data_IF_088845137307
#
_entry.id   IF_088845137307
#
_cell.length_a   1.000
_cell.length_b   1.000
_cell.length_c   1.000
_cell.angle_alpha   90.00
_cell.angle_beta   90.00
_cell.angle_gamma   90.00
#
_symmetry.space_group_name_H-M   'P 1'
#
loop_
_entity.id
_entity.type
_entity.pdbx_description
1 polymer ?
#
# COMPACT_ATOMS: atom_id res chain seq x y z
N UNK A 1 -16.73 -18.50 9.09
CA UNK A 1 -15.73 -17.38 8.98
C UNK A 1 -15.03 -17.05 9.72
N UNK A 2 -13.77 -16.36 9.60
CA UNK A 2 -12.93 -16.84 10.59
C UNK A 2 -12.18 -15.06 10.02
N UNK A 3 -11.87 -14.97 11.40
CA UNK A 3 -10.62 -13.46 10.89
C UNK A 3 -9.23 -13.35 11.52
N UNK A 4 -8.16 -13.27 10.87
CA UNK A 4 -6.91 -13.02 11.18
C UNK A 4 -6.72 -11.39 11.11
N UNK A 5 -6.35 -11.26 12.90
CA UNK A 5 -5.67 -10.03 13.42
C UNK A 5 -3.92 -9.62 12.94
N UNK A 6 -3.43 -8.42 12.47
CA UNK A 6 -2.68 -8.12 11.95
C UNK A 6 -2.39 -6.99 13.42
N UNK A 7 -1.83 -7.19 14.46
CA UNK A 7 -1.46 -5.77 14.95
C UNK A 7 -0.03 -5.50 14.90
N UNK A 8 -0.07 -3.66 15.30
CA UNK A 8 1.53 -3.01 15.33
C UNK A 8 1.86 -3.03 16.68
N UNK A 9 2.70 -3.56 17.16
CA UNK A 9 2.85 -3.51 18.76
C UNK A 9 3.42 -2.35 18.74
N UNK A 10 4.23 -1.58 18.02
CA UNK A 10 4.58 -0.07 18.57
C UNK A 10 3.05 0.91 18.41
N UNK A 11 2.44 0.84 17.36
CA UNK A 11 1.03 1.88 17.86
C UNK A 11 0.00 1.30 18.84
N UNK A 12 0.10 -0.20 19.12
CA UNK A 12 -1.21 -0.58 19.78
C UNK A 12 -0.46 -1.29 21.19
N UNK A 13 -0.18 -0.03 21.71
CA UNK A 13 0.84 -0.69 23.11
C UNK A 13 -0.32 -1.57 24.20
N UNK A 14 0.58 -2.73 24.31
CA UNK A 14 0.05 -3.79 25.20
C UNK A 14 -0.90 -4.63 24.38
N UNK A 15 -0.83 -4.45 23.11
CA UNK A 15 -2.55 -4.95 22.47
C UNK A 15 -3.61 -4.65 22.68
N UNK A 16 -3.49 -3.62 23.28
CA UNK A 16 -5.11 -3.29 23.93
C UNK A 16 -6.51 -2.74 22.99
N UNK A 17 -6.17 -2.61 21.77
CA UNK A 17 -7.32 -2.26 20.77
C UNK A 17 -7.03 -3.90 19.77
N UNK A 18 -6.07 -4.52 19.58
CA UNK A 18 -6.26 -6.01 19.08
C UNK A 18 -6.84 -7.04 20.37
N UNK A 19 -6.32 -6.91 21.56
CA UNK A 19 -7.18 -7.49 22.86
C UNK A 19 -8.89 -7.04 22.49
N UNK A 20 -9.50 -5.82 22.60
CA UNK A 20 -10.94 -5.65 21.92
C UNK A 20 -11.58 -6.29 21.06
N UNK A 21 -10.82 -6.10 19.96
CA UNK A 21 -11.06 -6.68 18.64
C UNK A 21 -11.47 -8.20 18.90
N UNK A 22 -10.16 -9.02 19.68
CA UNK A 22 -10.24 -10.48 19.66
C UNK A 22 -11.70 -10.66 20.57
N UNK A 23 -12.24 -9.92 21.44
CA UNK A 23 -13.08 -10.13 22.86
C UNK A 23 -14.86 -9.91 21.54
N UNK A 24 -14.41 -8.87 20.67
CA UNK A 24 -15.80 -8.47 20.38
C UNK A 24 -15.87 -9.84 19.13
N UNK A 25 -14.90 -10.11 18.44
CA UNK A 25 -15.10 -11.25 17.68
C UNK A 25 -15.44 -12.73 18.38
N UNK A 26 -14.35 -13.13 19.07
CA UNK A 26 -14.69 -14.44 20.34
C UNK A 26 -16.33 -14.05 20.77
N UNK A 27 -16.97 -12.75 21.29
CA UNK A 27 -17.89 -12.55 21.53
C UNK A 27 -18.88 -12.85 20.93
N UNK A 28 -18.87 -13.26 19.05
CA UNK A 28 -19.86 -13.50 18.09
C UNK A 28 -19.98 -14.75 17.67
N UNK A 29 -19.03 -15.60 18.36
CA UNK A 29 -18.72 -16.84 18.00
C UNK A 29 -17.78 -16.95 16.57
N UNK A 30 -16.83 -16.11 16.18
CA UNK A 30 -16.28 -15.64 14.94
C UNK A 30 -14.73 -16.26 15.42
N UNK A 31 -14.20 -17.16 14.84
CA UNK A 31 -12.59 -17.61 15.31
C UNK A 31 -11.68 -16.57 14.91
N UNK A 32 -10.69 -16.30 16.06
CA UNK A 32 -9.77 -15.32 15.34
C UNK A 32 -8.35 -15.96 15.41
N UNK A 33 -7.62 -15.58 14.09
CA UNK A 33 -6.28 -16.05 13.65
C UNK A 33 -5.22 -15.33 14.32
N UNK A 34 -4.02 -15.38 14.89
CA UNK A 34 -3.37 -14.43 14.74
C UNK A 34 -1.54 -14.90 14.77
N UNK A 35 -0.64 -14.06 14.04
CA UNK A 35 0.55 -14.70 13.63
C UNK A 35 1.42 -15.19 14.82
N UNK A 36 1.68 -16.54 14.93
CA UNK A 36 2.46 -17.11 16.02
C UNK A 36 3.79 -16.14 17.02
N UNK A 37 4.19 -15.22 16.13
CA UNK A 37 5.51 -13.96 17.51
C UNK A 37 4.50 -13.71 18.72
N UNK A 38 2.99 -13.12 18.22
CA UNK A 38 2.36 -12.80 19.32
C UNK A 38 1.98 -13.48 20.26
N UNK A 39 1.92 -14.97 20.53
CA UNK A 39 1.42 -15.68 21.36
C UNK A 39 1.68 -15.30 22.69
N UNK A 40 3.24 -15.06 23.19
CA UNK A 40 3.29 -14.29 24.27
C UNK A 40 3.06 -13.75 24.87
N UNK A 41 2.89 -12.28 23.62
CA UNK A 41 2.87 -10.67 24.34
C UNK A 41 1.25 -10.71 24.57
N UNK A 42 0.11 -11.80 23.94
CA UNK A 42 -1.35 -11.87 23.51
C UNK A 42 -1.30 -12.65 25.09
N UNK A 43 -0.58 -13.51 25.96
CA UNK A 43 -0.47 -13.67 27.06
C UNK A 43 -1.87 -14.62 27.47
N UNK A 44 -1.61 -15.18 28.83
CA UNK A 44 -2.73 -15.91 28.63
C UNK A 44 -3.87 -15.15 29.17
N UNK A 45 -4.33 -14.61 28.33
CA UNK A 45 -5.12 -13.37 28.91
C UNK A 45 -6.74 -14.30 28.84
N UNK A 46 -7.01 -15.73 28.67
CA UNK A 46 -8.55 -16.41 28.63
C UNK A 46 -9.28 -16.13 27.96
N UNK A 47 -8.52 -15.82 26.63
CA UNK A 47 -9.50 -15.46 25.29
C UNK A 47 -9.83 -16.52 25.08
N UNK A 48 -11.00 -17.52 24.84
CA UNK A 48 -11.07 -18.80 24.19
C UNK A 48 -11.34 -18.51 22.62
N UNK A 49 -11.17 -18.87 22.11
CA UNK A 49 -11.30 -18.75 20.04
C UNK A 49 -10.14 -17.44 19.60
N UNK A 50 -9.03 -18.02 20.32
CA UNK A 50 -8.18 -17.09 19.69
C UNK A 50 -6.83 -18.41 18.94
N UNK A 51 -6.26 -18.57 18.17
CA UNK A 51 -5.42 -19.66 17.50
C UNK A 51 -4.24 -18.63 17.03
N UNK A 52 -3.23 -18.85 17.57
CA UNK A 52 -1.47 -18.74 16.44
C UNK A 52 -1.27 -19.71 15.91
N UNK A 53 -0.90 -19.14 14.75
CA UNK A 53 -0.26 -19.82 13.56
C UNK A 53 1.12 -19.07 12.88
N UNK A 54 1.62 -19.87 11.98
CA UNK A 54 2.75 -19.47 11.29
C UNK A 54 1.73 -18.40 10.27
N UNK A 55 2.70 -17.61 10.21
CA UNK A 55 2.07 -16.22 9.29
C UNK A 55 1.66 -16.53 8.19
N UNK A 56 1.89 -17.38 7.01
CA UNK A 56 1.72 -18.05 5.70
C UNK A 56 0.50 -18.83 5.90
N UNK A 57 0.35 -19.75 7.12
CA UNK A 57 -0.68 -20.31 7.33
C UNK A 57 -2.30 -19.38 7.90
N UNK A 58 -1.80 -18.76 8.69
CA UNK A 58 -2.67 -17.90 9.35
C UNK A 58 -3.68 -17.13 8.16
N UNK A 59 -2.76 -16.71 6.78
CA UNK A 59 -3.35 -15.78 5.92
C UNK A 59 -4.10 -17.12 5.50
N UNK A 60 -3.54 -17.92 4.53
CA UNK A 60 -4.64 -19.14 3.78
C UNK A 60 -5.59 -19.36 4.97
N UNK A 61 -5.78 -19.88 6.25
CA UNK A 61 -6.84 -20.27 7.16
C UNK A 61 -7.67 -19.32 7.16
N UNK A 62 -7.27 -18.12 7.30
CA UNK A 62 -8.44 -16.94 7.24
C UNK A 62 -9.48 -16.29 6.19
N UNK A 63 -10.85 -15.98 6.19
CA UNK A 63 -11.18 -15.63 5.59
C UNK A 63 -11.60 -14.10 5.12
N UNK A 64 -10.96 -13.25 6.74
CA UNK A 64 -10.58 -11.72 6.25
C UNK A 64 -9.60 -11.41 6.97
N UNK A 65 -8.94 -10.25 7.03
CA UNK A 65 -7.67 -9.93 7.75
C UNK A 65 -8.17 -8.54 7.93
N UNK A 66 -7.92 -8.30 9.58
CA UNK A 66 -8.24 -7.12 10.18
C UNK A 66 -6.84 -6.04 10.87
N UNK A 67 -5.92 -5.06 9.74
CA UNK A 67 -5.02 -4.88 10.28
C UNK A 67 -4.90 -3.83 11.80
N UNK A 68 -4.36 -3.59 12.60
CA UNK A 68 -4.18 -2.54 13.68
C UNK A 68 -2.90 -1.79 14.07
N UNK A 69 -3.60 -0.49 14.00
CA UNK A 69 -2.37 0.39 13.33
C UNK A 69 -2.43 1.50 12.52
N UNK A 70 -2.42 1.55 11.38
CA UNK A 70 -2.68 2.59 10.20
C UNK A 70 -2.32 2.22 8.91
N UNK A 71 -2.03 2.91 7.95
CA UNK A 71 -2.39 3.19 6.73
C UNK A 71 -0.57 1.83 6.03
N UNK A 72 0.36 2.24 6.81
CA UNK A 72 1.51 1.41 7.06
C UNK A 72 1.65 0.57 7.40
N UNK A 73 0.90 -0.24 8.20
CA UNK A 73 0.35 -1.62 8.53
C UNK A 73 -0.57 -2.29 7.53
N UNK A 74 -1.36 -1.35 7.17
CA UNK A 74 -2.41 -2.31 5.91
C UNK A 74 -1.32 -2.23 4.94
N UNK A 75 -0.37 -1.33 4.33
CA UNK A 75 0.71 -1.53 3.06
C UNK A 75 0.89 -2.60 3.56
N UNK A 76 2.20 -3.59 4.91
CA UNK A 76 2.69 -4.35 4.98
C UNK A 76 1.95 -5.67 4.99
N UNK A 77 1.04 -5.60 5.56
CA UNK A 77 -0.07 -6.52 5.46
C UNK A 77 -0.88 -6.96 3.74
N UNK A 78 -1.49 -5.81 3.67
CA UNK A 78 -2.12 -5.78 1.86
C UNK A 78 -1.73 -6.97 0.66
N UNK A 79 -0.45 -6.25 0.67
CA UNK A 79 0.56 -7.81 -0.28
C UNK A 79 0.71 -9.20 -0.36
N UNK A 80 0.15 -9.40 1.19
CA UNK A 80 0.10 -11.13 1.52
C UNK A 80 -1.43 -11.08 1.69
N UNK A 81 -2.18 -10.07 1.76
CA UNK A 81 -3.75 -10.38 1.51
C UNK A 81 -3.79 -10.28 -0.10
N UNK A 82 -3.31 -9.96 -0.67
CA UNK A 82 -3.64 -9.77 -1.91
C UNK A 82 -3.21 -10.98 -2.61
N UNK A 83 -1.96 -12.17 -2.19
CA UNK A 83 -1.73 -13.28 -2.79
C UNK A 83 -2.52 -13.98 -2.30
N UNK A 84 -2.91 -13.89 -0.89
CA UNK A 84 -3.61 -14.88 -0.51
C UNK A 84 -5.42 -14.90 -0.84
N UNK A 85 -5.74 -13.77 -1.43
CA UNK A 85 -7.33 -13.41 -2.18
C UNK A 85 -8.08 -13.17 -0.41
N UNK A 86 -7.29 -12.83 0.18
CA UNK A 86 -7.97 -12.10 1.37
C UNK A 86 -8.65 -10.58 1.28
N UNK A 87 -9.36 -10.30 1.75
CA UNK A 87 -9.57 -8.95 2.02
C UNK A 87 -9.37 -8.75 3.08
N UNK A 88 -9.11 -6.94 3.07
CA UNK A 88 -8.22 -6.36 4.31
C UNK A 88 -9.64 -5.47 4.96
N UNK A 89 -9.55 -5.27 5.89
CA UNK A 89 -10.31 -3.88 7.10
C UNK A 89 -8.62 -3.54 7.67
N UNK A 90 -8.44 -2.35 7.03
CA UNK A 90 -7.76 -1.23 8.55
C UNK A 90 -8.26 -0.69 9.55
N UNK A 91 -7.77 -0.70 10.94
CA UNK A 91 -7.96 -0.09 12.35
C UNK A 91 -7.02 0.80 12.39
N UNK A 92 -7.27 1.97 12.82
CA UNK A 92 -6.41 3.13 12.71
C UNK A 92 -6.25 3.58 14.14
N UNK A 93 -5.09 3.54 14.31
CA UNK A 93 -4.74 3.66 15.98
C UNK A 93 -4.11 5.09 16.13
N UNK A 94 -4.13 6.17 14.76
CA UNK A 94 -3.56 7.21 15.34
C UNK A 94 -4.71 8.66 14.38
N UNK A 95 -3.99 10.04 13.50
CA UNK A 95 -4.73 10.41 12.39
C UNK A 95 -5.10 9.42 11.65
N UNK A 96 -6.83 9.55 11.04
CA UNK A 96 -7.50 8.48 10.38
C UNK A 96 -6.60 8.33 9.02
N UNK A 97 -6.79 7.40 8.67
CA UNK A 97 -5.92 6.77 7.22
C UNK A 97 -6.29 7.08 5.89
N UNK A 98 -5.76 7.22 5.21
CA UNK A 98 -6.33 6.71 3.46
C UNK A 98 -6.65 5.45 3.13
N UNK A 99 -5.88 4.43 3.78
CA UNK A 99 -6.47 3.16 3.69
C UNK A 99 -6.92 2.66 5.02
N UNK A 100 -6.61 2.89 5.90
CA UNK A 100 -7.25 2.58 7.33
C UNK A 100 -8.17 3.44 7.41
N UNK A 101 -9.52 2.94 8.18
CA UNK A 101 -10.19 3.51 7.43
C UNK A 101 -11.39 3.47 8.71
N UNK A 102 -11.40 2.47 9.62
CA UNK A 102 -11.83 2.19 11.15
C UNK A 102 -11.21 2.72 12.02
N UNK A 103 -11.80 4.11 12.60
CA UNK A 103 -11.24 4.43 13.92
C UNK A 103 -12.12 3.48 14.56
N UNK A 104 -10.98 3.74 16.26
CA UNK A 104 -11.14 2.67 17.47
C UNK A 104 -12.46 2.56 17.81
N UNK A 105 -13.34 4.11 18.37
CA UNK A 105 -14.30 4.74 18.42
C UNK A 105 -15.66 3.48 17.50
N UNK A 106 -14.71 3.33 16.10
CA UNK A 106 -15.78 2.75 15.52
C UNK A 106 -15.69 1.41 15.71
N UNK A 107 -14.84 0.24 16.48
CA UNK A 107 -14.14 -0.73 15.97
C UNK A 107 -15.07 -1.82 15.99
N UNK A 108 -16.02 -1.76 17.73
CA UNK A 108 -16.89 -2.38 18.16
C UNK A 108 -18.44 -2.99 16.75
N UNK A 109 -18.74 -1.02 16.19
CA UNK A 109 -19.61 -1.48 15.80
C UNK A 109 -19.01 -2.17 14.16
N UNK A 110 -17.78 -1.64 13.54
CA UNK A 110 -17.51 -2.31 12.16
C UNK A 110 -17.15 -3.82 12.31
N UNK A 111 -16.89 -4.39 13.55
CA UNK A 111 -16.58 -5.64 13.83
C UNK A 111 -18.17 -6.57 13.89
N UNK A 112 -19.07 -6.04 14.96
CA UNK A 112 -20.17 -6.78 14.46
C UNK A 112 -21.29 -6.61 13.05
N UNK A 113 -20.75 -5.56 12.22
CA UNK A 113 -21.22 -5.50 10.68
C UNK A 113 -20.28 -6.72 9.76
N UNK A 114 -19.04 -6.57 10.27
CA UNK A 114 -17.83 -7.55 9.40
C UNK A 114 -18.52 -8.91 9.75
N UNK A 115 -18.81 -9.49 11.09
CA UNK A 115 -19.27 -10.63 11.33
C UNK A 115 -20.39 -10.86 10.76
N UNK A 116 -21.03 -9.64 10.55
CA UNK A 116 -23.00 -9.90 9.88
C UNK A 116 -22.73 -10.12 8.41
N UNK A 117 -21.52 -9.85 7.44
CA UNK A 117 -21.49 -10.34 6.43
C UNK A 117 -21.73 -8.67 5.58
N UNK A 118 -22.34 -7.82 6.58
CA UNK A 118 -22.87 -6.32 5.95
C UNK A 118 -21.39 -5.17 5.74
N UNK A 119 -20.79 -5.49 4.51
CA UNK A 119 -20.07 -4.79 3.97
C UNK A 119 -19.41 -4.79 2.49
N UNK A 120 -19.20 -3.61 2.08
CA UNK A 120 -18.69 -3.63 0.67
C UNK A 120 -17.02 -4.09 0.36
N UNK A 121 -16.94 -4.49 -1.09
CA UNK A 121 -15.44 -4.89 -1.18
C UNK A 121 -15.03 -3.62 -1.94
N UNK A 122 -14.10 -2.63 -1.84
CA UNK A 122 -13.59 -2.09 -2.60
C UNK A 122 -11.89 -2.12 -3.30
N UNK A 123 -12.55 -2.32 -4.29
CA UNK A 123 -11.12 -2.75 -5.75
C UNK A 123 -9.98 -1.72 -5.32
N UNK A 124 -8.59 -2.36 -4.79
CA UNK A 124 -7.09 -1.56 -5.26
C UNK A 124 -6.46 -1.64 -6.53
N UNK A 125 -6.18 -1.06 -7.42
CA UNK A 125 -5.22 -1.43 -8.43
C UNK A 125 -3.94 -1.36 -7.89
N UNK A 126 -2.83 -2.36 -7.54
CA UNK A 126 -1.37 -2.09 -7.92
C UNK A 126 -0.91 -1.96 -8.36
N UNK A 127 0.35 -1.59 -8.67
CA UNK A 127 1.80 -1.18 -10.03
C UNK A 127 2.55 -2.58 -9.80
N UNK A 128 2.79 -3.04 -11.02
CA UNK A 128 3.93 -4.20 -10.31
C UNK A 128 5.01 -4.32 -11.54
N UNK A 129 6.34 -3.78 -10.74
CA UNK A 129 7.85 -3.09 -11.40
C UNK A 129 8.26 -4.41 -11.80
N UNK A 130 9.60 -4.73 -12.50
CA UNK A 130 10.35 -5.34 -13.12
C UNK A 130 11.74 -4.49 -13.37
N UNK A 131 13.11 -4.79 -12.50
CA UNK A 131 13.88 -4.52 -13.42
C UNK A 131 14.73 -6.09 -14.06
N UNK A 132 15.01 -6.23 -15.09
CA UNK A 132 15.62 -7.20 -16.22
C UNK A 132 16.79 -7.70 -15.46
N UNK A 133 17.70 -6.74 -15.43
CA UNK A 133 18.93 -6.82 -15.41
C UNK A 133 19.86 -7.78 -14.13
N UNK A 134 18.55 -7.67 -13.17
CA UNK A 134 18.59 -7.76 -11.69
C UNK A 134 17.77 -9.51 -11.07
N UNK A 135 16.87 -9.51 -12.06
CA UNK A 135 15.93 -9.99 -12.17
C UNK A 135 14.73 -9.82 -10.78
N UNK A 136 14.64 -8.73 -10.44
CA UNK A 136 14.04 -8.14 -9.52
C UNK A 136 12.74 -7.89 -9.99
N UNK A 137 11.87 -8.12 -9.33
CA UNK A 137 10.25 -8.38 -9.22
C UNK A 137 10.12 -7.58 -7.99
N UNK A 138 8.93 -6.56 -7.80
CA UNK A 138 7.88 -6.23 -6.97
C UNK A 138 6.60 -5.68 -7.04
N UNK A 139 5.10 -5.94 -6.31
CA UNK A 139 4.17 -5.32 -6.13
C UNK A 139 4.30 -3.74 -5.26
N UNK A 140 3.35 -2.93 -5.79
CA UNK A 140 3.37 -1.57 -5.03
C UNK A 140 1.43 -1.36 -5.04
N UNK A 141 1.17 -0.63 -3.89
CA UNK A 141 -0.03 -1.09 -3.07
C UNK A 141 -0.22 0.96 -3.44
N UNK A 142 0.86 1.44 -3.30
CA UNK A 142 0.94 2.74 -3.37
C UNK A 142 1.70 3.58 -4.30
N UNK A 143 3.23 3.34 -4.71
CA UNK A 143 4.04 3.44 -5.44
C UNK A 143 4.95 2.87 -5.89
N UNK A 144 6.00 3.23 -6.79
CA UNK A 144 6.97 2.18 -7.38
C UNK A 144 8.17 3.84 -7.60
N UNK A 145 8.61 4.06 -7.10
CA UNK A 145 9.94 5.16 -6.90
C UNK A 145 11.10 4.75 -7.44
N UNK A 146 11.99 5.92 -7.99
CA UNK A 146 13.18 5.42 -8.75
C UNK A 146 13.79 6.85 -8.12
N UNK A 147 15.36 6.57 -7.91
CA UNK A 147 16.14 7.82 -7.43
C UNK A 147 17.43 7.52 -7.54
N UNK A 148 18.05 8.43 -7.82
CA UNK A 148 19.63 9.14 -7.70
C UNK A 148 20.09 8.17 -6.44
N UNK A 149 21.08 7.06 -6.54
CA UNK A 149 22.27 6.78 -5.25
C UNK A 149 22.51 7.76 -4.08
N UNK A 150 22.92 9.54 -5.61
CA UNK A 150 23.36 10.46 -4.43
C UNK A 150 22.15 11.58 -4.46
N UNK A 151 22.15 12.26 -3.50
CA UNK A 151 21.33 13.40 -3.53
C UNK A 151 21.80 14.40 -3.94
N UNK A 152 23.00 15.08 -4.33
CA UNK A 152 23.61 15.80 -4.59
C UNK A 152 23.35 16.28 -6.01
N UNK A 153 23.13 15.30 -7.05
CA UNK A 153 23.02 15.36 -8.77
C UNK A 153 21.60 15.01 -9.06
N UNK A 154 21.08 15.64 -10.12
CA UNK A 154 19.93 15.62 -10.30
C UNK A 154 20.34 14.48 -11.24
N UNK A 155 19.41 13.83 -12.01
CA UNK A 155 19.49 12.36 -12.82
C UNK A 155 19.04 12.68 -14.03
N UNK A 156 19.43 11.86 -14.90
CA UNK A 156 18.48 12.23 -16.64
C UNK A 156 18.12 11.07 -16.45
N UNK A 157 16.66 10.66 -16.76
CA UNK A 157 15.81 10.04 -17.06
C UNK A 157 15.12 9.86 -18.38
N UNK A 158 14.89 9.26 -19.47
CA UNK A 158 14.17 8.81 -20.25
C UNK A 158 13.17 7.95 -20.39
N UNK A 159 11.96 8.66 -20.31
CA UNK A 159 10.66 7.46 -20.00
C UNK A 159 9.79 7.43 -21.34
N UNK A 160 9.55 6.10 -21.72
CA UNK A 160 8.81 5.28 -22.84
C UNK A 160 7.37 4.84 -22.14
N UNK A 161 6.49 4.78 -23.21
CA UNK A 161 5.44 4.27 -22.70
C UNK A 161 4.63 3.15 -23.95
N UNK A 162 4.44 2.16 -23.83
CA UNK A 162 4.43 1.24 -24.71
C UNK A 162 5.32 1.18 -26.27
N UNK A 163 6.68 1.40 -26.10
CA UNK A 163 7.91 1.59 -26.51
C UNK A 163 8.11 3.30 -26.83
N UNK A 164 7.15 3.46 -26.96
CA UNK A 164 6.84 5.04 -27.57
C UNK A 164 7.58 6.47 -26.66
N UNK A 165 8.54 6.79 -26.68
CA UNK A 165 9.39 7.84 -26.05
C UNK A 165 8.26 9.00 -25.36
N UNK A 166 8.03 9.09 -24.09
CA UNK A 166 7.74 10.04 -23.63
C UNK A 166 7.71 11.75 -22.93
N UNK A 167 8.87 11.41 -22.86
CA UNK A 167 9.95 12.69 -22.79
C UNK A 167 11.26 12.34 -21.92
N UNK A 168 11.86 13.00 -21.62
CA UNK A 168 13.43 13.39 -20.98
C UNK A 168 13.28 14.09 -19.95
N UNK A 169 13.58 13.70 -18.96
CA UNK A 169 13.26 14.36 -17.86
C UNK A 169 14.67 14.91 -16.92
N UNK A 170 15.53 15.57 -16.00
CA UNK A 170 16.44 16.09 -15.57
C UNK A 170 15.97 16.29 -14.23
N UNK A 171 15.79 15.27 -12.91
CA UNK A 171 15.34 15.56 -11.63
C UNK A 171 15.88 14.50 -10.69
N UNK A 172 15.36 14.59 -9.31
CA UNK A 172 16.06 13.85 -8.00
C UNK A 172 15.40 12.97 -8.58
N UNK A 173 14.49 12.27 -8.86
CA UNK A 173 13.76 11.00 -9.39
C UNK A 173 12.33 11.01 -9.64
N UNK A 174 11.87 9.99 -10.16
CA UNK A 174 10.56 9.89 -10.44
C UNK A 174 9.50 8.91 -9.76
N UNK A 175 8.43 8.84 -9.56
CA UNK A 175 7.14 7.94 -9.04
C UNK A 175 6.50 8.03 -9.87
N UNK A 176 6.00 6.21 -9.78
CA UNK A 176 4.81 5.94 -10.63
C UNK A 176 3.92 5.51 -9.62
N UNK A 177 2.87 5.74 -9.31
CA UNK A 177 1.57 6.18 -7.83
C UNK A 177 0.79 5.27 -8.53
N UNK A 178 -0.35 4.33 -8.11
CA UNK A 178 -1.36 3.80 -8.30
C UNK A 178 -2.66 4.98 -7.81
N UNK A 179 -3.87 4.86 -8.05
CA UNK A 179 -4.50 6.18 -7.13
C UNK A 179 -4.74 5.94 -5.77
N UNK A 180 -4.42 4.87 -5.12
CA UNK A 180 -4.43 4.71 -4.10
C UNK A 180 -3.33 5.55 -3.54
N UNK A 181 -1.84 5.33 -3.74
CA UNK A 181 -0.87 6.18 -4.01
C UNK A 181 -0.83 7.69 -3.92
N UNK A 182 -1.69 8.00 -5.18
CA UNK A 182 -1.61 9.26 -5.35
C UNK A 182 -2.39 10.89 -4.81
N UNK A 183 -2.45 9.63 -2.87
CA UNK A 183 -2.29 10.79 -1.80
C UNK A 183 -0.94 10.57 -0.77
N UNK A 184 -0.28 10.23 -1.11
CA UNK A 184 1.07 9.66 -0.53
C UNK A 184 2.07 10.38 -0.73
N UNK A 185 2.76 9.66 -1.76
CA UNK A 185 4.31 10.66 -1.84
C UNK A 185 4.49 11.10 -3.43
N UNK A 186 3.83 10.67 -3.98
CA UNK A 186 3.49 11.58 -5.49
C UNK A 186 2.53 12.72 -5.27
N UNK A 187 1.72 12.93 -3.84
CA UNK A 187 0.71 13.71 -3.70
C UNK A 187 1.57 15.14 -3.31
N UNK A 188 2.86 14.42 -2.13
CA UNK A 188 4.14 15.42 -1.39
C UNK A 188 4.92 15.78 -2.76
N UNK A 189 5.28 15.21 -3.97
CA UNK A 189 6.10 16.01 -4.80
C UNK A 189 5.31 16.44 -6.04
N UNK A 190 3.40 16.84 -6.10
CA UNK A 190 3.25 17.45 -7.00
C UNK A 190 2.35 16.98 -7.50
N UNK A 191 1.96 15.95 -7.43
CA UNK A 191 1.17 14.88 -8.32
C UNK A 191 -0.70 15.15 -7.75
N UNK A 192 -1.54 15.10 -8.94
CA UNK A 192 -2.73 14.89 -8.36
C UNK A 192 -3.87 13.87 -7.62
N UNK A 193 -4.25 14.46 -6.87
CA UNK A 193 -5.30 13.16 -6.60
C UNK A 193 -5.62 12.80 -6.94
N UNK A 194 -6.21 11.26 -7.38
CA UNK A 194 -6.83 10.20 -8.25
C UNK A 194 -7.83 9.76 -7.46
N UNK A 195 -9.05 9.68 -8.09
CA UNK A 195 -10.22 8.69 -7.25
C UNK A 195 -9.61 7.46 -7.04
N UNK A 196 -9.42 6.82 -6.21
CA UNK A 196 -8.84 5.02 -5.90
C UNK A 196 -9.94 4.15 -6.43
N UNK A 197 -11.00 4.23 -7.40
CA UNK A 197 -11.71 3.41 -7.97
C UNK A 197 -11.13 3.52 -9.59
N UNK A 198 -10.25 4.47 -9.74
CA UNK A 198 -9.83 5.00 -11.40
C UNK A 198 -9.24 3.56 -11.74
N UNK A 199 -8.65 3.55 -13.17
CA UNK A 199 -8.30 2.36 -13.51
C UNK A 199 -6.39 3.36 -14.05
N UNK A 200 -5.59 4.02 -13.92
CA UNK A 200 -5.01 4.63 -13.79
C UNK A 200 -3.62 4.95 -13.33
N UNK A 201 -2.56 5.22 -13.74
CA UNK A 201 -1.21 5.32 -12.70
C UNK A 201 -0.76 6.77 -13.06
N UNK A 202 -0.26 7.31 -12.48
CA UNK A 202 0.43 8.77 -12.30
C UNK A 202 1.96 8.83 -12.62
N UNK A 203 2.65 9.32 -13.12
CA UNK A 203 3.96 9.64 -13.37
C UNK A 203 4.15 10.74 -12.83
N UNK A 204 4.82 11.03 -11.42
CA UNK A 204 5.24 12.50 -10.99
C UNK A 204 6.29 12.39 -11.25
N UNK A 205 7.43 13.42 -11.49
CA UNK A 205 8.82 13.85 -11.78
C UNK A 205 9.46 14.98 -10.04
N UNK A 206 10.27 14.07 -9.56
CA UNK A 206 10.27 15.09 -8.15
C UNK A 206 11.29 15.92 -8.24
N UNK A 207 11.40 17.02 -8.23
CA UNK A 207 12.24 18.33 -8.40
C UNK A 207 12.99 18.22 -9.36
N UNK A 208 12.01 18.27 -10.61
CA UNK A 208 12.29 18.48 -11.98
C UNK A 208 12.94 19.78 -12.56
N UNK A 209 14.45 19.67 -13.21
CA UNK A 209 14.54 20.66 -13.51
C UNK A 209 14.10 21.68 -15.11
N UNK A 210 12.87 20.34 -15.71
CA UNK A 210 12.47 21.08 -17.07
C UNK A 210 11.51 21.86 -16.78
N UNK A 211 11.14 22.85 -17.32
CA UNK A 211 10.37 24.28 -17.06
C UNK A 211 8.88 23.78 -17.42
N UNK A 212 8.51 22.64 -17.73
CA UNK A 212 7.29 21.71 -18.16
C UNK A 212 7.23 20.67 -18.39
N UNK A 213 8.18 20.16 -16.51
CA UNK A 213 7.50 18.25 -15.83
C UNK A 213 6.75 18.32 -15.50
N UNK A 214 5.21 18.48 -15.94
CA UNK A 214 4.03 18.25 -14.95
C UNK A 214 4.10 16.68 -15.07
N UNK A 215 3.02 15.95 -14.02
CA UNK A 215 2.34 14.69 -14.00
C UNK A 215 2.22 14.24 -15.13
N UNK A 216 2.18 12.83 -15.53
CA UNK A 216 1.24 12.74 -16.46
C UNK A 216 0.11 11.07 -16.26
N UNK A 217 -0.77 10.65 -16.12
CA UNK A 217 -1.66 10.75 -15.79
C UNK A 217 -1.97 9.07 -17.34
N UNK A 218 -1.59 7.90 -16.90
CA UNK A 218 -1.38 7.11 -18.10
C UNK A 218 -2.67 6.04 -17.78
N UNK A 219 -3.34 5.05 -18.70
CA UNK A 219 -4.19 4.15 -18.42
C UNK A 219 -3.35 2.76 -17.27
N UNK A 220 -3.84 2.06 -16.71
CA UNK A 220 -3.23 1.00 -15.89
C UNK A 220 -2.73 0.26 -16.69
N UNK A 221 -3.11 -0.37 -17.85
CA UNK A 221 -2.47 -1.69 -18.52
C UNK A 221 -1.78 -1.19 -19.43
N UNK A 222 -1.39 0.19 -19.27
CA UNK A 222 0.10 1.09 -20.41
C UNK A 222 1.42 0.40 -19.50
N UNK A 223 2.33 -0.42 -20.35
CA UNK A 223 3.80 -0.58 -20.22
C UNK A 223 4.65 0.87 -20.33
N UNK A 224 5.06 1.49 -18.89
CA UNK A 224 6.10 2.30 -18.70
C UNK A 224 7.52 1.86 -18.53
N UNK A 225 8.16 2.23 -19.10
CA UNK A 225 9.75 2.00 -18.70
C UNK A 225 10.80 3.05 -18.71
N UNK A 226 11.39 3.48 -17.51
CA UNK A 226 11.83 4.25 -16.81
C UNK A 226 13.50 3.88 -16.74
N UNK A 227 14.58 4.54 -17.68
CA UNK A 227 15.91 3.99 -17.90
C UNK A 227 16.58 5.53 -17.32
N UNK A 228 17.18 5.58 -16.38
CA UNK A 228 18.40 6.01 -15.86
C UNK A 228 19.61 6.32 -16.91
N UNK A 229 20.04 7.41 -17.51
CA UNK A 229 20.45 7.70 -18.41
C UNK A 229 22.22 6.94 -18.40
N UNK A 230 22.67 6.56 -19.36
CA UNK A 230 23.96 5.52 -19.56
C UNK A 230 24.88 6.52 -18.85
N UNK A 231 24.68 8.17 -19.07
CA UNK A 231 25.33 9.21 -19.00
C UNK A 231 25.61 9.73 -17.79
N UNK A 232 24.67 9.33 -16.59
CA UNK A 232 24.78 9.51 -15.27
C UNK A 232 25.70 8.77 -14.55
N UNK A 233 26.46 10.14 -13.69
CA UNK A 233 27.86 9.77 -13.25
C UNK A 233 27.14 8.44 -11.76
N UNK A 234 25.96 8.40 -11.32
CA UNK A 234 25.48 7.79 -10.31
C UNK A 234 24.94 6.69 -10.66
N UNK A 235 24.53 5.58 -9.80
CA UNK A 235 23.12 4.64 -10.53
C UNK A 235 22.34 5.28 -9.50
N UNK A 236 20.98 4.75 -9.76
CA UNK A 236 19.59 4.49 -9.12
C UNK A 236 19.37 3.76 -8.54
N UNK A 237 17.97 3.96 -7.66
CA UNK A 237 17.27 2.33 -7.00
C UNK A 237 16.26 2.81 -7.32
N UNK A 238 15.74 1.64 -7.49
CA UNK A 238 14.22 1.65 -7.04
C UNK A 238 13.50 1.00 -5.87
N UNK A 239 12.60 1.20 -6.08
CA UNK A 239 11.73 0.88 -4.50
C UNK A 239 10.24 0.90 -5.07
N UNK A 240 10.12 -0.37 -4.25
CA UNK A 240 8.44 -0.60 -3.56
C UNK A 240 8.07 -0.03 -2.97
N UNK A 241 6.40 0.25 -2.79
CA UNK A 241 6.15 0.76 -1.16
C UNK A 241 7.22 0.77 0.14
N UNK A 242 7.90 1.63 -0.13
CA UNK A 242 9.26 1.81 0.74
C UNK A 242 9.88 0.47 1.31
N UNK A 243 9.90 -0.38 0.88
CA UNK A 243 10.14 -2.27 1.34
C UNK A 243 10.86 -2.97 0.40
N UNK A 244 10.59 -2.78 -0.70
CA UNK A 244 11.23 -3.75 -2.03
C UNK A 244 12.27 -2.77 -2.47
N UNK A 245 13.32 -3.05 -2.46
CA UNK A 245 14.38 -2.21 -2.78
C UNK A 245 15.32 -2.88 -3.96
N UNK A 246 16.18 -2.70 -5.49
CA UNK A 246 16.61 -3.05 -6.05
C UNK A 246 17.62 -1.52 -6.52
N UNK A 247 18.98 -2.30 -7.09
CA UNK A 247 19.79 -0.50 -7.35
C UNK A 247 19.55 -1.27 -8.58
N UNK A 248 20.25 -0.15 -9.57
CA UNK A 248 20.25 -0.17 -10.95
C UNK A 248 21.31 0.80 -11.89
N UNK A 249 22.15 0.45 -12.34
CA UNK A 249 23.21 1.00 -12.92
C UNK A 249 22.70 2.26 -13.92
N UNK A 250 23.68 2.70 -14.66
CA UNK A 250 23.42 3.49 -15.51
C UNK A 250 22.85 3.05 -17.21
N UNK A 251 21.94 3.24 -17.35
CA UNK A 251 21.22 2.68 -19.02
C UNK A 251 20.45 1.75 -17.90
N UNK A 252 20.45 1.30 -17.21
CA UNK A 252 19.61 0.19 -16.84
C UNK A 252 17.87 0.51 -16.84
N UNK A 253 17.21 -0.25 -16.76
CA UNK A 253 15.50 -0.04 -17.40
C UNK A 253 15.12 -0.71 -16.11
N UNK A 254 13.66 0.14 -15.49
CA UNK A 254 13.15 -0.14 -15.23
C UNK A 254 11.37 -0.70 -15.54
N UNK A 255 10.66 -1.43 -15.98
CA UNK A 255 9.40 -1.59 -16.13
C UNK A 255 8.05 -1.52 -15.33
N UNK A 256 7.30 -0.92 -15.64
CA UNK A 256 6.36 -0.76 -14.61
C UNK A 256 5.27 -0.88 -15.32
N UNK A 257 3.88 -1.62 -14.86
CA UNK A 257 2.69 -1.63 -15.13
C UNK A 257 1.67 -2.00 -13.97
N UNK A 258 0.28 -2.05 -14.40
CA UNK A 258 -0.58 -2.05 -13.38
C UNK A 258 -0.56 -3.65 -13.18
N UNK A 259 -0.57 -3.82 -11.82
CA UNK A 259 -0.83 -5.67 -11.38
C UNK A 259 -1.62 -6.16 -11.88
N UNK A 260 -2.01 -7.33 -12.68
CA UNK A 260 -3.01 -8.04 -12.70
C UNK A 260 -4.22 -8.30 -11.63
N UNK A 261 -3.68 -8.47 -10.33
CA UNK A 261 -4.02 -9.14 -9.25
C UNK A 261 -4.68 -7.35 -8.42
N UNK A 262 -5.77 -7.28 -7.72
CA UNK A 262 -6.13 -6.35 -6.68
C UNK A 262 -6.19 -6.80 -4.99
N UNK A 263 -6.39 -5.37 -4.77
CA UNK A 263 -6.40 -5.36 -3.06
C UNK A 263 -7.57 -5.36 -2.79
N UNK A 264 -8.35 -6.06 -1.97
CA UNK A 264 -9.89 -5.99 -1.70
C UNK A 264 -9.95 -5.53 -0.02
N UNK A 265 -10.33 -4.08 -0.42
CA UNK A 265 -10.63 -3.36 1.18
C UNK A 265 -11.70 -3.54 1.69
N UNK A 266 -12.54 -3.76 2.74
CA UNK A 266 -13.41 -3.45 3.41
C UNK A 266 -14.33 -2.65 3.26
N UNK A 267 -15.19 -1.88 2.96
CA UNK A 267 -15.33 -0.76 3.26
C UNK A 267 -16.91 -1.20 3.54
N UNK A 268 -17.02 0.16 4.43
CA UNK A 268 -18.57 0.18 4.95
C UNK A 268 -19.28 1.41 4.97
N UNK A 269 -19.03 2.34 4.12
CA UNK A 269 -19.14 3.44 3.39
C UNK A 269 -18.52 3.96 1.95
N UNK A 270 -19.19 3.99 0.89
CA UNK A 270 -18.45 4.21 -0.49
C UNK A 270 -17.88 5.80 -0.51
N UNK A 271 -18.23 6.59 0.49
CA UNK A 271 -17.59 7.84 0.68
C UNK A 271 -16.17 7.90 1.70
N UNK A 272 -16.00 6.50 2.40
CA UNK A 272 -14.76 6.40 3.08
C UNK A 272 -13.51 7.35 2.68
N UNK A 273 -13.26 7.31 1.30
CA UNK A 273 -12.34 8.01 0.47
C UNK A 273 -12.55 9.06 0.57
N UNK A 274 -13.67 9.82 0.09
CA UNK A 274 -13.60 11.42 0.02
C UNK A 274 -13.66 11.97 1.41
N UNK A 275 -14.24 11.68 2.48
CA UNK A 275 -14.37 12.36 3.83
C UNK A 275 -12.53 12.11 4.09
N UNK A 276 -12.04 10.71 3.82
CA UNK A 276 -10.46 11.24 4.42
C UNK A 276 -9.49 12.46 3.52
N UNK A 277 -10.06 12.42 2.13
CA UNK A 277 -9.50 13.41 1.65
C UNK A 277 -9.75 14.66 2.27
N UNK A 278 -11.23 15.01 2.91
CA UNK A 278 -11.77 16.03 3.09
C UNK A 278 -11.12 16.33 4.49
N UNK A 279 -10.91 15.69 5.27
CA UNK A 279 -10.61 15.81 6.69
C UNK A 279 -8.68 15.72 6.70
N UNK A 280 -8.51 15.13 5.62
CA UNK A 280 -7.06 15.27 6.22
C UNK A 280 -6.38 16.09 5.03
N UNK A 281 -6.84 16.85 3.91
CA UNK A 281 -6.54 17.64 2.92
C UNK A 281 -7.02 18.94 3.21
N UNK A 282 -8.02 18.77 3.16
CA UNK A 282 -9.35 20.24 2.96
C UNK A 282 -8.80 20.80 4.24
N UNK A 283 -9.44 19.87 4.89
CA UNK A 283 -9.24 20.65 6.90
C UNK A 283 -8.42 21.37 6.93
N UNK A 284 -8.08 22.58 7.22
CA UNK A 284 -6.65 23.95 8.00
C UNK A 284 -6.82 23.33 9.45
#
# INVERSE_FOLDING_TARGET
MSVLLIPNPTKDTGLAVTRQAAAVLAGLGVPVLMPQPFANEFGSAGLTGVHFLPEADAYRAADQVVTIGGDGTLLRAGLSCMKHGKPVLGVNLGRTGFLATCEVGELTAKLKRLAAGEFTLASRRLLHAEAPAHGWQADAINDIVVFGQTRLHPMDYKVYCDGALVGSYRSDGMILATPTGSTAYSFSAGGPILDAAADVMVLTPVCAHNVHAAPLVFAADRHLKIIADAENRDGSFACADSSAQCDLLPGESLLVTGCGQRLRLIAFDDAEQFHAIENKLMRR
#
